data_IF_827977104428
#
_entry.id   IF_827977104428
#
_cell.length_a   1.000
_cell.length_b   1.000
_cell.length_c   1.000
_cell.angle_alpha   90.00
_cell.angle_beta   90.00
_cell.angle_gamma   90.00
#
_symmetry.space_group_name_H-M   'P 1'
#
loop_
_entity.id
_entity.type
_entity.pdbx_description
1 polymer ?
#
# COMPACT_ATOMS: atom_id res chain seq x y z
N UNK A 1 -17.25 10.81 11.93
CA UNK A 1 -16.98 10.72 10.16
C UNK A 1 -15.57 10.43 10.44
N UNK A 2 -15.29 9.16 9.74
CA UNK A 2 -13.73 8.49 9.33
C UNK A 2 -13.92 9.60 8.00
N UNK A 3 -13.04 9.97 7.73
CA UNK A 3 -12.26 10.87 6.95
C UNK A 3 -11.26 9.91 6.73
N UNK A 4 -10.75 9.18 5.11
CA UNK A 4 -9.82 8.87 4.99
C UNK A 4 -8.77 9.92 4.42
N UNK A 5 -8.67 10.90 5.34
CA UNK A 5 -7.59 11.51 5.31
C UNK A 5 -6.23 10.71 6.14
N UNK A 6 -6.06 9.52 5.48
CA UNK A 6 -4.43 8.97 5.95
C UNK A 6 -3.48 10.57 5.67
N UNK A 7 -2.54 10.45 6.45
CA UNK A 7 -2.01 12.23 6.50
C UNK A 7 -1.72 12.55 5.10
N UNK A 8 -2.42 13.46 4.65
CA UNK A 8 -2.32 13.88 3.72
C UNK A 8 -0.76 14.67 3.46
N UNK A 9 -0.25 15.52 4.50
CA UNK A 9 1.34 15.54 5.01
C UNK A 9 1.82 14.39 5.79
N UNK A 10 2.42 13.87 5.67
CA UNK A 10 3.00 12.76 6.29
C UNK A 10 4.40 13.56 7.46
N UNK A 11 4.87 14.51 7.50
CA UNK A 11 5.78 15.46 8.80
C UNK A 11 5.57 15.07 9.94
N UNK A 12 4.13 14.71 10.17
CA UNK A 12 4.16 14.67 11.74
C UNK A 12 4.33 12.94 12.35
N UNK A 13 4.90 12.31 11.58
CA UNK A 13 5.48 11.36 11.64
C UNK A 13 6.74 10.51 11.35
N UNK A 14 7.43 10.00 11.28
CA UNK A 14 8.83 9.50 10.57
C UNK A 14 8.86 7.98 10.74
N UNK A 15 9.61 7.02 10.24
CA UNK A 15 9.85 5.62 10.17
C UNK A 15 11.14 5.38 11.10
N UNK A 16 11.69 6.07 11.85
CA UNK A 16 12.97 5.71 12.42
C UNK A 16 12.76 5.07 13.89
N UNK A 17 13.53 3.90 13.86
CA UNK A 17 13.41 3.52 15.28
C UNK A 17 14.18 4.01 16.27
N UNK A 18 12.98 3.94 17.60
CA UNK A 18 13.69 4.99 18.93
C UNK A 18 13.14 6.47 18.49
N UNK A 19 12.55 6.62 17.46
CA UNK A 19 12.40 8.13 17.67
C UNK A 19 10.58 8.13 18.41
N UNK A 20 10.97 9.63 18.54
CA UNK A 20 9.85 9.90 19.65
C UNK A 20 8.18 10.28 18.23
N UNK A 21 8.74 10.22 16.87
CA UNK A 21 7.44 10.52 16.02
C UNK A 21 7.61 8.74 15.68
N UNK A 22 8.57 8.09 15.88
CA UNK A 22 8.69 6.96 14.86
C UNK A 22 7.83 5.73 15.26
N UNK A 23 7.57 4.63 14.48
CA UNK A 23 6.89 3.81 14.36
C UNK A 23 6.11 2.98 15.39
N UNK A 24 6.71 2.83 16.77
CA UNK A 24 6.31 2.54 17.89
C UNK A 24 5.75 3.51 18.54
N UNK A 25 6.00 4.70 18.48
CA UNK A 25 5.31 5.62 19.25
C UNK A 25 3.99 6.67 18.86
N UNK A 26 3.66 6.17 16.93
CA UNK A 26 2.98 6.83 16.26
C UNK A 26 1.31 7.07 17.02
N UNK A 27 1.00 6.06 17.95
CA UNK A 27 -0.79 6.84 18.49
C UNK A 27 -0.24 7.33 19.71
N UNK A 28 1.10 7.54 20.40
CA UNK A 28 1.08 8.47 21.21
C UNK A 28 1.06 9.91 20.70
N UNK A 29 1.37 10.34 19.65
CA UNK A 29 1.97 11.23 18.51
C UNK A 29 0.21 12.60 18.76
N UNK A 30 -0.75 11.89 18.27
CA UNK A 30 -1.76 12.13 18.54
C UNK A 30 -3.40 11.11 18.93
N UNK A 31 -4.22 11.62 19.23
CA UNK A 31 -5.60 10.90 20.26
C UNK A 31 -6.00 10.05 18.96
N UNK A 32 -6.33 10.61 17.42
CA UNK A 32 -6.99 9.79 16.55
C UNK A 32 -6.20 8.62 15.96
N UNK A 33 -4.52 8.57 16.53
CA UNK A 33 -3.85 8.42 15.97
C UNK A 33 -3.59 6.69 17.29
N UNK A 34 -4.14 6.73 18.09
CA UNK A 34 -4.05 5.56 19.12
C UNK A 34 -4.32 3.64 18.80
N UNK A 35 -5.15 3.80 17.80
CA UNK A 35 -5.01 2.50 17.04
C UNK A 35 -3.64 1.89 16.73
N UNK A 36 -2.88 3.09 16.32
CA UNK A 36 -1.09 2.79 16.11
C UNK A 36 -1.16 1.40 17.11
N UNK A 37 -1.10 1.85 18.31
CA UNK A 37 -0.64 1.51 19.05
C UNK A 37 -1.07 0.40 20.08
N UNK A 38 -2.69 0.58 19.85
CA UNK A 38 -3.38 -0.67 20.87
C UNK A 38 -4.54 -1.29 20.18
N UNK A 39 -4.26 -1.29 18.60
CA UNK A 39 -4.77 -1.69 17.87
C UNK A 39 -4.30 -3.20 17.99
N UNK A 40 -5.02 -4.23 17.61
CA UNK A 40 -5.07 -6.13 17.60
C UNK A 40 -5.34 -6.57 16.02
N UNK A 41 -5.42 -5.84 15.31
CA UNK A 41 -5.59 -6.17 14.02
C UNK A 41 -4.59 -5.47 13.01
N UNK A 42 -3.73 -5.45 13.56
CA UNK A 42 -2.32 -4.01 12.94
C UNK A 42 -1.81 -4.75 11.75
N UNK A 43 -1.46 -3.82 10.82
CA UNK A 43 -0.40 -3.77 9.40
C UNK A 43 0.69 -3.47 9.47
N UNK A 44 2.12 -3.99 8.92
CA UNK A 44 1.84 -5.29 8.22
C UNK A 44 2.15 -6.59 9.21
N UNK A 45 1.77 -7.62 8.44
CA UNK A 45 1.91 -8.82 9.43
C UNK A 45 3.14 -10.16 8.53
N UNK A 46 4.26 -10.89 9.08
CA UNK A 46 4.67 -11.81 8.70
C UNK A 46 3.68 -12.96 7.97
N UNK A 47 4.29 -13.67 7.01
CA UNK A 47 3.53 -14.32 6.13
C UNK A 47 4.46 -15.72 5.86
N UNK A 48 5.58 -15.68 6.30
CA UNK A 48 6.67 -16.53 5.76
C UNK A 48 6.45 -18.15 6.05
N UNK A 49 5.67 -18.51 7.45
CA UNK A 49 6.31 -19.33 8.26
C UNK A 49 4.92 -20.22 8.87
N UNK A 50 3.78 -19.25 8.39
CA UNK A 50 2.48 -19.52 8.84
C UNK A 50 1.71 -20.85 8.27
N UNK A 51 0.76 -21.42 9.60
CA UNK A 51 -0.35 -22.57 8.84
C UNK A 51 -1.14 -22.14 8.30
N UNK A 52 -1.26 -21.43 6.99
CA UNK A 52 -2.73 -21.19 6.30
C UNK A 52 -3.67 -21.35 5.39
N UNK A 53 -4.65 -21.07 5.35
CA UNK A 53 -6.12 -22.02 5.25
C UNK A 53 -5.98 -21.82 3.57
N UNK A 54 -6.17 -22.72 3.32
CA UNK A 54 -5.70 -23.27 1.75
C UNK A 54 -7.05 -23.26 1.21
N UNK A 55 -7.66 -21.92 0.21
CA UNK A 55 -9.02 -21.89 -0.30
C UNK A 55 -8.93 -22.23 -1.95
N UNK A 56 -8.93 -23.74 -2.05
CA UNK A 56 -9.55 -24.17 -3.67
C UNK A 56 -10.36 -23.69 -4.88
N UNK A 57 -12.05 -23.21 -4.47
CA UNK A 57 -12.64 -22.49 -4.99
C UNK A 57 -12.75 -21.07 -4.68
N UNK A 58 -12.64 -20.22 -5.56
CA UNK A 58 -12.98 -18.93 -4.91
C UNK A 58 -13.89 -17.87 -6.20
N UNK A 59 -14.66 -17.65 -5.71
CA UNK A 59 -15.36 -16.24 -6.74
C UNK A 59 -15.01 -15.12 -6.34
N UNK A 60 -14.18 -14.55 -5.33
CA UNK A 60 -14.28 -13.36 -4.41
C UNK A 60 -13.15 -12.54 -4.96
N UNK A 61 -12.50 -12.63 -5.66
CA UNK A 61 -12.07 -10.86 -6.07
C UNK A 61 -11.85 -11.03 -7.84
N UNK A 62 -12.99 -9.76 -8.31
CA UNK A 62 -13.16 -9.52 -9.54
C UNK A 62 -12.22 -8.11 -9.59
N UNK A 63 -11.60 -7.13 -11.15
CA UNK A 63 -10.99 -6.22 -11.20
C UNK A 63 -11.35 -6.36 -12.17
N UNK A 64 -12.26 -4.61 -12.07
CA UNK A 64 -12.73 -4.13 -13.22
C UNK A 64 -12.03 -2.46 -13.46
N UNK A 65 -10.45 -2.71 -13.56
CA UNK A 65 -9.99 -1.48 -13.69
C UNK A 65 -10.53 -0.94 -14.95
N UNK A 66 -10.19 0.59 -14.84
CA UNK A 66 -10.50 1.48 -16.45
C UNK A 66 -8.86 2.38 -16.22
N UNK A 67 -8.45 3.22 -17.24
CA UNK A 67 -7.74 4.13 -17.77
C UNK A 67 -8.17 5.38 -16.93
N UNK A 68 -7.70 6.07 -16.70
CA UNK A 68 -7.99 6.89 -15.85
C UNK A 68 -7.06 8.20 -15.70
N UNK A 69 -7.44 9.36 -15.23
CA UNK A 69 -6.30 10.48 -15.15
C UNK A 69 -6.18 10.35 -13.63
N UNK A 70 -4.52 10.81 -13.40
CA UNK A 70 -4.12 10.24 -12.41
C UNK A 70 -3.24 11.60 -12.19
N UNK A 71 -3.44 11.70 -10.80
CA UNK A 71 -2.07 12.83 -9.97
C UNK A 71 -1.00 12.16 -9.25
N UNK A 72 0.07 12.46 -9.44
CA UNK A 72 1.41 11.64 -8.63
C UNK A 72 1.42 13.20 -7.98
N UNK A 73 1.91 12.36 -6.66
CA UNK A 73 1.65 13.37 -5.07
C UNK A 73 3.02 12.40 -4.35
N UNK A 74 4.02 13.50 -4.01
CA UNK A 74 5.14 13.44 -3.03
C UNK A 74 4.49 13.46 -1.46
N UNK A 75 3.82 13.15 -0.99
CA UNK A 75 3.49 13.11 0.60
C UNK A 75 4.53 13.35 1.60
N UNK A 76 5.60 13.26 1.46
CA UNK A 76 6.49 13.48 2.53
C UNK A 76 7.29 12.04 2.39
N UNK A 77 6.64 11.06 3.07
CA UNK A 77 7.64 9.73 3.23
C UNK A 77 7.38 8.84 2.19
N UNK A 78 6.37 8.96 1.07
CA UNK A 78 5.81 8.03 0.21
C UNK A 78 5.59 8.78 -1.39
N UNK A 79 5.77 7.97 -2.52
CA UNK A 79 4.93 9.05 -3.56
C UNK A 79 4.03 7.95 -3.66
N UNK A 80 2.59 8.66 -3.62
CA UNK A 80 1.19 8.47 -4.62
C UNK A 80 0.72 8.67 -5.55
N UNK A 81 0.12 7.74 -6.39
CA UNK A 81 -0.53 8.21 -7.48
C UNK A 81 -1.61 7.71 -7.26
N UNK A 82 -2.27 9.05 -7.09
CA UNK A 82 -3.88 9.50 -6.77
C UNK A 82 -5.04 9.31 -8.49
N UNK A 83 -5.87 8.33 -8.04
CA UNK A 83 -6.72 8.40 -9.59
C UNK A 83 -7.96 9.18 -9.00
N UNK A 84 -9.08 9.44 -10.32
CA UNK A 84 -9.81 10.53 -9.77
C UNK A 84 -10.69 9.50 -9.22
N UNK A 85 -11.43 9.64 -8.20
CA UNK A 85 -12.27 8.60 -7.56
C UNK A 85 -13.48 8.13 -8.32
N UNK A 86 -14.02 7.11 -8.40
CA UNK A 86 -15.01 6.44 -9.06
C UNK A 86 -14.78 5.95 -10.84
N UNK A 87 -13.63 6.76 -11.18
CA UNK A 87 -13.13 6.75 -12.87
C UNK A 87 -12.25 5.69 -13.37
N UNK A 88 -11.11 5.47 -11.88
CA UNK A 88 -10.43 4.14 -12.49
C UNK A 88 -11.21 2.91 -12.38
N UNK A 89 -12.39 2.68 -12.17
CA UNK A 89 -12.74 1.61 -12.01
C UNK A 89 -12.54 0.51 -10.39
N UNK A 90 -12.70 -0.35 -10.14
CA UNK A 90 -13.07 -1.18 -8.86
C UNK A 90 -12.60 -2.25 -8.45
N UNK A 91 -12.52 -3.12 -7.60
CA UNK A 91 -12.59 -4.60 -7.34
C UNK A 91 -13.79 -4.64 -6.62
N UNK A 92 -14.18 -5.84 -7.11
CA UNK A 92 -15.45 -6.59 -6.27
C UNK A 92 -14.70 -7.62 -5.24
N UNK A 93 -15.28 -7.66 -3.75
CA UNK A 93 -14.93 -8.85 -2.72
C UNK A 93 -15.98 -9.16 -2.39
N UNK A 94 -16.29 -10.64 -2.50
CA UNK A 94 -17.46 -11.31 -1.66
C UNK A 94 -19.02 -10.07 -1.79
N UNK A 95 -18.85 -9.68 -3.11
CA UNK A 95 -20.17 -9.19 -3.49
C UNK A 95 -19.82 -7.51 -3.27
N UNK A 96 -19.24 -7.04 -2.17
CA UNK A 96 -19.17 -5.45 -2.37
C UNK A 96 -17.88 -4.72 -3.06
N UNK A 97 -18.16 -3.80 -3.62
CA UNK A 97 -17.49 -3.15 -4.84
C UNK A 97 -16.80 -2.18 -4.04
N UNK A 98 -15.24 -2.26 -4.47
CA UNK A 98 -14.83 -0.80 -3.57
C UNK A 98 -14.19 -0.39 -5.06
N UNK A 99 -13.79 1.23 -4.80
CA UNK A 99 -13.58 1.73 -6.37
C UNK A 99 -11.61 2.14 -5.92
N UNK A 100 -11.20 2.53 -7.21
CA UNK A 100 -9.55 2.59 -6.66
C UNK A 100 -9.21 3.88 -6.28
N UNK A 101 -8.59 3.91 -5.13
CA UNK A 101 -8.61 5.93 -5.28
C UNK A 101 -6.66 5.91 -5.30
N UNK A 102 -6.04 5.19 -4.64
CA UNK A 102 -4.82 5.16 -4.60
C UNK A 102 -3.92 4.22 -5.04
N UNK A 103 -2.61 4.45 -5.23
CA UNK A 103 -1.53 3.44 -5.39
C UNK A 103 0.36 4.22 -4.73
N UNK A 104 0.19 3.12 -3.63
CA UNK A 104 1.31 3.99 -2.52
C UNK A 104 2.51 3.19 -2.93
N UNK A 105 3.76 3.56 -2.81
CA UNK A 105 4.91 3.06 -2.73
C UNK A 105 5.78 2.46 -1.41
N UNK A 106 6.12 1.49 -0.65
CA UNK A 106 6.59 1.56 0.27
C UNK A 106 8.12 0.09 0.12
N UNK A 107 8.99 1.27 0.42
CA UNK A 107 10.61 1.01 0.43
C UNK A 107 10.70 0.49 1.49
N UNK A 108 11.48 -0.94 1.15
CA UNK A 108 12.05 -1.71 2.28
C UNK A 108 13.26 -1.48 2.36
N UNK A 109 14.07 -1.66 3.48
CA UNK A 109 14.92 -2.76 3.86
C UNK A 109 15.96 -3.42 2.98
N UNK A 110 16.63 -2.72 1.91
CA UNK A 110 17.95 -3.37 0.83
C UNK A 110 18.64 -4.09 1.43
N UNK A 111 18.77 -4.49 2.69
CA UNK A 111 19.72 -5.81 3.57
C UNK A 111 19.99 -6.87 3.00
N UNK A 112 21.11 -7.77 2.83
CA UNK A 112 21.44 -9.17 2.03
C UNK A 112 20.63 -10.08 2.41
N UNK A 113 19.56 -10.02 3.67
CA UNK A 113 18.69 -10.79 3.61
C UNK A 113 16.97 -10.49 4.04
N UNK A 114 16.67 -8.98 3.32
CA UNK A 114 15.33 -8.98 2.86
C UNK A 114 15.00 -9.36 1.31
N UNK A 115 13.77 -10.21 1.30
CA UNK A 115 14.02 -11.07 0.28
C UNK A 115 12.62 -10.08 -1.00
N UNK A 116 12.44 -8.67 -0.18
CA UNK A 116 11.75 -7.51 -1.27
C UNK A 116 12.37 -6.14 -0.90
N UNK A 117 12.31 -5.87 -2.26
CA UNK A 117 13.36 -4.36 -2.11
C UNK A 117 11.60 -3.29 -1.80
N UNK A 118 10.85 -3.50 -2.47
CA UNK A 118 9.47 -2.69 -2.39
C UNK A 118 7.83 -3.34 -2.35
N UNK A 119 7.27 -2.47 -1.56
CA UNK A 119 5.95 -2.99 -2.02
C UNK A 119 5.30 -2.03 -2.61
N UNK A 120 4.28 -2.00 -3.37
CA UNK A 120 3.05 -1.37 -3.68
C UNK A 120 1.86 -1.88 -3.25
N UNK A 121 0.96 -0.63 -3.00
CA UNK A 121 -0.18 -0.87 -2.26
C UNK A 121 -1.32 0.01 -3.37
N UNK A 122 -2.38 -1.27 -3.67
CA UNK A 122 -3.15 -0.03 -4.25
C UNK A 122 -4.49 -0.25 -3.60
N UNK A 123 -5.07 1.00 -3.14
CA UNK A 123 -6.08 1.37 -1.91
C UNK A 123 -7.05 1.40 -2.91
N UNK A 124 -8.57 0.87 -1.96
CA UNK A 124 -9.56 0.83 -2.76
C UNK A 124 -10.80 1.09 -1.46
N UNK A 125 -11.88 1.67 -2.17
CA UNK A 125 -12.42 2.30 -1.17
C UNK A 125 -14.34 1.79 -1.42
N UNK A 126 -14.85 1.19 -0.65
CA UNK A 126 -16.49 0.91 -0.68
C UNK A 126 -17.45 2.66 -0.71
N UNK A 127 -18.18 2.74 -1.73
CA UNK A 127 -19.52 3.64 -1.24
C UNK A 127 -19.20 3.64 0.15
N UNK A 128 -19.76 4.78 0.59
CA UNK A 128 -19.86 4.86 2.13
C UNK A 128 -21.40 4.50 2.23
N UNK A 129 -21.19 3.73 3.19
CA UNK A 129 -22.33 3.03 3.87
C UNK A 129 -23.06 3.62 5.25
N UNK A 130 -24.34 4.56 5.45
CA UNK A 130 -23.89 4.62 7.39
C UNK A 130 -22.90 5.35 7.70
N UNK A 131 -22.60 6.53 7.07
CA UNK A 131 -21.19 6.97 7.37
C UNK A 131 -19.90 6.22 7.31
N UNK A 132 -20.13 5.41 7.35
CA UNK A 132 -18.80 4.10 7.00
C UNK A 132 -18.47 4.02 5.56
N UNK A 133 -17.10 3.80 5.71
CA UNK A 133 -16.41 3.52 4.55
C UNK A 133 -15.91 2.35 4.68
N UNK A 134 -15.51 0.83 3.75
CA UNK A 134 -14.60 -0.05 4.00
C UNK A 134 -13.39 -0.06 3.27
N UNK A 135 -12.49 -0.08 3.64
CA UNK A 135 -10.96 -0.63 2.47
C UNK A 135 -10.58 -1.85 2.62
N UNK A 136 -10.65 -1.70 0.65
CA UNK A 136 -9.45 -2.79 0.69
C UNK A 136 -8.35 -2.55 -0.35
N UNK A 137 -7.37 -3.56 0.05
CA UNK A 137 -5.82 -2.57 -0.22
C UNK A 137 -5.62 -4.32 -1.20
N UNK A 138 -4.53 -4.07 -2.06
CA UNK A 138 -4.26 -5.17 -3.15
C UNK A 138 -2.54 -4.48 -2.82
N UNK A 139 -1.42 -5.79 -2.50
CA UNK A 139 -0.03 -5.77 -1.87
C UNK A 139 0.78 -6.09 -3.14
N UNK A 140 1.17 -5.48 -3.62
CA UNK A 140 2.30 -6.28 -4.73
C UNK A 140 3.92 -5.86 -4.22
N UNK A 141 4.26 -7.08 -3.90
CA UNK A 141 5.75 -7.38 -3.50
C UNK A 141 6.64 -7.05 -4.89
N UNK A 142 8.44 -6.71 -4.72
CA UNK A 142 9.00 -6.44 -5.77
C UNK A 142 10.45 -7.03 -5.14
N UNK A 143 10.83 -7.49 -5.93
CA UNK A 143 12.20 -7.97 -5.97
C UNK A 143 12.93 -7.71 -6.73
N UNK A 144 14.27 -6.90 -6.70
CA UNK A 144 15.33 -6.37 -7.12
C UNK A 144 15.52 -7.09 -8.61
N UNK A 145 15.43 -6.37 -9.82
CA UNK A 145 15.48 -7.26 -11.01
C UNK A 145 15.15 -6.42 -12.33
N UNK A 146 14.64 -6.53 -13.19
CA UNK A 146 14.47 -5.83 -14.66
C UNK A 146 13.27 -4.97 -14.00
N UNK A 147 13.56 -3.50 -14.61
CA UNK A 147 12.60 -2.50 -14.31
C UNK A 147 11.33 -2.78 -14.57
N UNK A 148 10.46 -2.36 -13.83
CA UNK A 148 8.89 -2.24 -13.85
C UNK A 148 8.29 -1.08 -14.98
N UNK A 149 7.59 -1.74 -15.69
CA UNK A 149 7.47 -1.09 -16.44
C UNK A 149 6.22 0.12 -16.28
N UNK A 150 5.27 0.39 -15.14
CA UNK A 150 4.38 0.92 -14.31
C UNK A 150 5.34 2.29 -14.01
N UNK A 151 6.06 1.78 -13.08
CA UNK A 151 7.31 2.94 -12.42
C UNK A 151 7.94 3.27 -13.32
N UNK A 152 8.37 2.98 -14.33
CA UNK A 152 9.14 3.53 -15.65
C UNK A 152 8.12 4.86 -16.21
N UNK A 153 6.80 4.81 -16.36
CA UNK A 153 6.20 5.44 -16.88
C UNK A 153 6.23 6.79 -16.35
N UNK A 154 5.95 6.61 -14.44
CA UNK A 154 6.41 7.73 -13.39
C UNK A 154 7.51 8.60 -13.36
N UNK A 155 8.87 7.50 -13.62
CA UNK A 155 9.95 7.92 -12.82
C UNK A 155 10.28 9.23 -13.07
N UNK A 156 9.98 10.10 -14.74
CA UNK A 156 9.73 11.10 -14.98
C UNK A 156 9.55 12.46 -14.67
N UNK A 157 8.29 12.35 -14.09
CA UNK A 157 7.82 13.73 -13.58
C UNK A 157 8.05 13.14 -11.47
N UNK A 158 8.02 12.16 -11.41
CA UNK A 158 8.77 11.74 -10.17
C UNK A 158 10.50 12.46 -9.53
N UNK A 159 11.17 12.39 -11.18
CA UNK A 159 12.34 12.75 -11.08
C UNK A 159 12.40 14.68 -10.28
N UNK A 160 11.01 15.58 -10.95
CA UNK A 160 11.38 16.54 -10.95
C UNK A 160 10.65 17.23 -9.78
N UNK A 161 10.31 16.52 -8.64
CA UNK A 161 9.61 16.25 -7.80
C UNK A 161 10.61 15.86 -6.26
N UNK A 162 11.96 15.57 -6.48
CA UNK A 162 12.60 15.56 -6.06
C UNK A 162 13.07 16.75 -4.78
N UNK A 163 13.26 16.15 -3.18
CA UNK A 163 13.06 17.26 -2.14
C UNK A 163 12.19 18.35 -2.92
N UNK A 164 11.18 18.37 -2.82
CA UNK A 164 9.71 19.51 -3.06
C UNK A 164 8.17 18.29 -3.04
N UNK A 165 7.47 18.80 -1.82
CA UNK A 165 6.56 18.39 -1.71
C UNK A 165 5.62 18.94 -3.00
N UNK A 166 5.48 17.90 -3.90
CA UNK A 166 4.04 18.45 -5.00
C UNK A 166 3.61 17.47 -5.91
N UNK A 167 2.70 18.02 -6.47
CA UNK A 167 1.41 17.23 -6.83
C UNK A 167 1.31 17.97 -7.79
N UNK A 168 1.55 16.67 -9.01
CA UNK A 168 1.41 16.86 -10.67
C UNK A 168 0.28 16.35 -11.43
N UNK A 169 -0.57 16.62 -12.38
CA UNK A 169 -1.52 16.03 -13.24
C UNK A 169 -0.45 15.18 -14.04
N UNK A 170 -0.24 13.83 -14.04
CA UNK A 170 0.54 12.99 -14.96
C UNK A 170 0.07 12.25 -16.01
N UNK A 171 -1.23 12.72 -16.36
CA UNK A 171 -2.47 11.92 -17.03
C UNK A 171 -2.67 10.96 -16.94
N UNK A 172 -3.53 10.30 -18.38
CA UNK A 172 -4.13 9.39 -18.00
C UNK A 172 -2.85 7.29 -17.55
N UNK A 173 -3.62 7.05 -16.84
CA UNK A 173 -2.57 5.65 -16.37
C UNK A 173 -3.32 4.67 -16.35
N UNK A 174 -3.39 3.22 -16.98
CA UNK A 174 -4.09 1.73 -16.81
C UNK A 174 -3.24 1.59 -15.15
N UNK A 175 -4.80 1.15 -14.10
CA UNK A 175 -4.38 0.50 -13.16
C UNK A 175 -3.64 -0.87 -13.17
N UNK A 176 -3.90 -1.65 -14.37
CA UNK A 176 -3.62 -2.69 -14.86
C UNK A 176 -2.03 -2.72 -15.29
N UNK A 177 -1.61 -1.56 -15.72
CA UNK A 177 -0.05 -1.47 -15.88
C UNK A 177 0.57 -2.07 -14.75
N UNK A 178 0.02 -2.38 -13.26
CA UNK A 178 0.71 -2.52 -11.86
C UNK A 178 0.72 -4.35 -11.98
N UNK A 179 0.00 -4.69 -13.04
CA UNK A 179 0.32 -6.20 -13.33
C UNK A 179 0.56 -7.13 -11.70
N UNK A 180 -0.56 -7.13 -11.61
CA UNK A 180 -1.33 -7.89 -10.49
C UNK A 180 -1.62 -9.14 -10.58
N UNK A 181 -0.89 -9.72 -11.39
CA UNK A 181 -0.68 -10.93 -12.09
C UNK A 181 -0.62 -12.56 -11.37
N UNK A 182 -1.19 -13.43 -11.69
CA UNK A 182 -0.92 -14.39 -10.61
C UNK A 182 -2.40 -15.28 -10.12
N UNK A 183 -1.87 -16.58 -10.06
CA UNK A 183 -3.13 -17.72 -9.49
C UNK A 183 -3.47 -17.41 -8.12
N UNK A 184 -2.64 -17.06 -7.28
CA UNK A 184 -2.69 -16.86 -5.41
C UNK A 184 -2.28 -16.05 -4.98
N UNK A 185 -3.26 -15.41 -3.60
CA UNK A 185 -2.89 -14.40 -3.26
C UNK A 185 -3.36 -14.66 -1.79
N UNK A 186 -2.99 -14.30 -0.46
CA UNK A 186 -2.79 -14.11 0.65
C UNK A 186 -4.37 -13.68 0.77
N UNK A 187 -4.91 -13.35 1.46
CA UNK A 187 -6.07 -12.62 2.13
C UNK A 187 -6.15 -12.47 3.81
N UNK A 188 -6.25 -11.40 4.75
CA UNK A 188 -6.45 -11.49 5.72
C UNK A 188 -6.67 -9.98 6.08
N UNK A 189 -7.61 -9.51 7.61
CA UNK A 189 -8.16 -8.73 7.73
C UNK A 189 -7.13 -7.76 8.90
N UNK A 190 -6.71 -6.40 8.46
CA UNK A 190 -5.64 -6.08 9.28
C UNK A 190 -5.75 -4.09 9.31
N UNK A 191 -5.06 -3.56 8.88
CA UNK A 191 -5.01 -2.11 9.32
C UNK A 191 -4.23 -0.92 8.19
N UNK A 192 -4.34 0.15 8.18
CA UNK A 192 -3.70 0.77 7.40
C UNK A 192 -2.26 0.82 8.08
N UNK A 193 -1.34 0.67 7.14
CA UNK A 193 0.53 0.92 7.68
C UNK A 193 0.81 2.55 7.80
N UNK A 194 0.39 3.39 8.13
CA UNK A 194 0.25 4.40 8.43
C UNK A 194 -0.89 4.66 9.56
N UNK A 195 -0.06 6.27 9.66
CA UNK A 195 -1.53 6.80 10.44
C UNK A 195 -2.41 7.12 9.87
N UNK A 196 -3.96 7.33 10.55
CA UNK A 196 -4.01 6.45 12.10
C UNK A 196 -4.53 5.32 12.32
N UNK A 197 -3.74 4.37 11.29
CA UNK A 197 -3.51 2.73 11.43
C UNK A 197 -5.14 2.28 12.11
N UNK A 198 -6.18 2.66 10.91
CA UNK A 198 -7.43 2.30 10.90
C UNK A 198 -7.66 0.50 10.62
N UNK A 199 -8.18 0.04 11.47
CA UNK A 199 -8.41 -1.76 11.21
C UNK A 199 -9.90 -1.90 10.28
N UNK A 200 -9.89 -2.91 10.02
CA UNK A 200 -10.82 -3.34 9.25
C UNK A 200 -10.47 -3.56 7.88
N UNK A 201 -9.31 -2.93 7.24
CA UNK A 201 -8.61 -3.15 5.97
C UNK A 201 -8.21 -4.33 5.56
N UNK A 202 -9.49 -5.17 4.02
CA UNK A 202 -8.99 -6.23 3.80
C UNK A 202 -7.91 -6.27 3.02
N UNK A 203 -6.76 -7.11 2.98
CA UNK A 203 -5.65 -7.05 1.93
C UNK A 203 -5.63 -8.26 1.64
N UNK A 204 -5.39 -8.23 0.53
CA UNK A 204 -5.10 -8.99 -1.04
C UNK A 204 -3.83 -8.75 -1.44
N UNK A 205 -2.52 -9.84 -0.73
CA UNK A 205 -1.12 -9.86 -1.50
C UNK A 205 -0.90 -11.08 -2.07
N UNK A 206 -0.71 -9.97 -3.47
CA UNK A 206 -0.14 -10.91 -4.45
C UNK A 206 1.00 -11.86 -4.20
N UNK A 207 1.07 -13.01 -4.42
CA UNK A 207 1.52 -14.15 -4.00
C UNK A 207 3.00 -14.66 -5.18
N UNK A 208 2.47 -13.64 -6.48
CA UNK A 208 3.43 -13.52 -7.64
C UNK A 208 4.42 -12.14 -7.33
N UNK A 209 5.76 -12.52 -6.69
CA UNK A 209 6.88 -11.13 -6.72
C UNK A 209 7.24 -10.50 -8.06
N UNK A 210 7.16 -9.46 -8.24
CA UNK A 210 7.43 -8.63 -9.26
C UNK A 210 9.09 -8.23 -9.33
N UNK A 211 9.32 -7.52 -10.31
CA UNK A 211 10.52 -6.79 -10.44
C UNK A 211 10.83 -5.38 -10.73
N UNK A 212 12.04 -4.73 -9.87
CA UNK A 212 11.90 -3.11 -9.86
C UNK A 212 13.78 -3.07 -10.13
N UNK A 213 13.96 -2.17 -10.92
CA UNK A 213 15.15 -2.15 -11.36
C UNK A 213 16.38 -1.37 -9.80
N UNK A 214 17.38 -1.11 -9.57
CA UNK A 214 17.81 -0.67 -8.78
C UNK A 214 17.89 0.78 -8.61
N UNK A 215 17.54 0.89 -9.98
CA UNK A 215 17.65 2.95 -10.54
C UNK A 215 16.49 3.19 -10.10
N UNK A 216 15.24 2.40 -10.60
CA UNK A 216 13.92 2.79 -9.95
C UNK A 216 13.98 3.19 -8.37
N UNK A 217 14.23 1.78 -7.41
CA UNK A 217 14.30 2.19 -6.02
C UNK A 217 15.19 3.16 -5.94
N UNK A 218 16.22 4.23 -6.30
CA UNK A 218 17.02 4.44 -6.11
C UNK A 218 16.22 6.13 -6.14
N UNK A 219 15.73 6.32 -7.47
CA UNK A 219 14.55 7.53 -7.41
C UNK A 219 13.84 7.75 -7.00
N UNK A 220 12.91 6.38 -6.43
CA UNK A 220 12.15 6.96 -5.26
C UNK A 220 12.42 7.26 -4.03
N UNK A 221 13.66 6.41 -3.30
CA UNK A 221 13.96 7.44 -2.21
C UNK A 221 14.32 8.68 -2.37
N UNK A 222 15.31 9.37 -3.57
CA UNK A 222 15.46 10.30 -3.64
C UNK A 222 14.52 11.57 -3.82
N UNK A 223 13.16 10.82 -4.00
CA UNK A 223 12.37 11.95 -3.95
C UNK A 223 11.60 12.51 -3.31
N UNK A 224 11.74 11.05 -1.72
CA UNK A 224 11.03 11.22 -0.67
C UNK A 224 11.74 12.38 0.27
N UNK A 225 11.22 13.44 1.10
CA UNK A 225 12.39 14.38 1.39
C UNK A 225 13.01 14.56 2.84
N UNK A 226 13.14 12.97 3.31
CA UNK A 226 13.75 12.70 4.42
C UNK A 226 15.05 11.61 3.65
N UNK A 227 14.94 11.22 2.73
CA UNK A 227 16.03 10.17 1.75
C UNK A 227 15.30 9.20 2.20
N UNK A 228 14.16 8.78 2.81
CA UNK A 228 13.81 7.54 3.73
C UNK A 228 14.25 6.25 2.95
N UNK A 229 15.58 5.90 3.85
CA UNK A 229 16.28 4.75 3.27
C UNK A 229 15.27 3.48 3.26
N UNK A 230 14.00 3.62 4.26
CA UNK A 230 12.95 2.48 4.58
C UNK A 230 12.07 3.97 4.65
N UNK A 231 10.05 3.48 4.59
CA UNK A 231 9.12 4.04 4.60
C UNK A 231 8.35 2.95 4.99
N UNK A 232 9.13 1.25 5.70
CA UNK A 232 8.39 0.59 5.84
C UNK A 232 7.93 0.44 7.31
N UNK A 233 6.31 0.67 7.45
CA UNK A 233 5.86 0.12 9.17
C UNK A 233 6.76 -1.28 9.42
N UNK A 234 7.23 -1.26 11.26
CA UNK A 234 7.79 -2.61 11.25
C UNK A 234 6.47 -3.66 11.34
N UNK A 235 6.93 -4.69 11.54
CA UNK A 235 5.98 -6.36 11.54
C UNK A 235 5.12 -6.13 12.85
N UNK A 236 3.64 -6.10 12.57
CA UNK A 236 3.32 -6.11 13.60
C UNK A 236 2.37 -7.77 14.70
N UNK A 237 2.42 -7.78 15.48
CA UNK A 237 1.66 -9.50 15.93
C UNK A 237 0.37 -9.67 15.07
N UNK A 238 0.89 -11.10 14.76
CA UNK A 238 -0.20 -11.23 14.08
C UNK A 238 -1.88 -11.75 14.74
N UNK A 239 -0.96 -12.27 16.25
CA UNK A 239 -2.44 -11.86 16.78
C UNK A 239 -3.43 -13.80 16.71
N UNK A 240 -5.12 -13.55 16.82
CA UNK A 240 -5.76 -14.71 16.44
C UNK A 240 -6.09 -14.92 14.92
N UNK A 241 -5.72 -13.70 13.98
CA UNK A 241 -6.11 -13.68 12.60
C UNK A 241 -5.65 -14.98 11.87
N UNK A 242 -6.83 -15.03 11.24
CA UNK A 242 -7.02 -16.32 9.99
C UNK A 242 -5.67 -15.43 8.86
N UNK A 243 -4.97 -16.09 8.47
CA UNK A 243 -4.48 -16.05 6.71
C UNK A 243 -4.76 -16.98 6.05
N UNK A 244 -5.78 -16.67 5.04
CA UNK A 244 -6.22 -17.31 3.96
C UNK A 244 -5.20 -17.21 2.38
N UNK A 245 -4.63 -18.36 1.88
CA UNK A 245 -4.26 -18.34 0.58
C UNK A 245 -4.87 -19.15 -0.23
N UNK A 246 -5.32 -18.06 -1.52
CA UNK A 246 -6.40 -18.49 -2.17
C UNK A 246 -5.52 -19.12 -3.65
N UNK A 247 -6.12 -20.14 -4.11
CA UNK A 247 -4.69 -21.15 -5.13
C UNK A 247 -5.33 -21.01 -6.32
N UNK A 248 -6.27 -20.28 -7.12
CA UNK A 248 -6.94 -20.60 -8.22
C UNK A 248 -8.56 -19.30 -8.08
N UNK A 249 -8.25 -18.02 -9.23
CA UNK A 249 -9.32 -17.46 -9.73
C UNK A 249 -10.47 -18.55 -10.03
#
# INVERSE_FOLDING_TARGET
>A
MCELNGVEDETDFDYYKGSVKGPERWGEIKEEWAACNHGEMQSPIDMANRRVKIIRKSKELVKNYKTSNVTVKNRGHDIAVKWTLGEAGSIKINGTEYQLHQGRVQLMFVNNNNRYAMELHMVHESPQENGETKIAVIGVFYKIGRPDPFLTQLMRNISDMIDQKDERHFGMVDPRDIKTGGKRYYRYTGSLTVPPCTEGVVWTINKKVRTVSREQVKLLREAVHDYAEQNARPRQSLNDREIRLYKRW
#
